data_IF_274200113673
#
_entry.id   IF_274200113673
#
_cell.length_a   1.000
_cell.length_b   1.000
_cell.length_c   1.000
_cell.angle_alpha   90.00
_cell.angle_beta   90.00
_cell.angle_gamma   90.00
#
_symmetry.space_group_name_H-M   'P 1'
#
loop_
_entity.id
_entity.type
_entity.pdbx_description
1 polymer ?
#
# COMPACT_ATOMS: atom_id res chain seq x y z
N UNK A 1 -10.92 -13.60 3.69
CA UNK A 1 -11.38 -12.29 2.89
C UNK A 1 -10.67 -10.97 3.52
N UNK A 2 -9.49 -10.99 4.06
CA UNK A 2 -8.45 -9.88 5.04
C UNK A 2 -7.49 -9.82 3.90
N UNK A 3 -7.10 -10.18 2.94
CA UNK A 3 -5.53 -10.48 2.18
C UNK A 3 -5.92 -8.84 1.15
N UNK A 4 -6.95 -8.67 0.24
CA UNK A 4 -6.90 -7.98 -0.56
C UNK A 4 -6.78 -6.34 -0.31
N UNK A 5 -7.52 -6.20 0.82
CA UNK A 5 -7.17 -5.18 1.95
C UNK A 5 -5.57 -4.60 2.37
N UNK A 6 -5.25 -5.56 2.42
CA UNK A 6 -3.57 -5.90 2.78
C UNK A 6 -2.76 -5.20 1.77
N UNK A 7 -3.01 -6.30 0.40
CA UNK A 7 -2.30 -5.64 -0.98
C UNK A 7 -2.75 -4.65 -1.37
N UNK A 8 -3.80 -4.33 -1.20
CA UNK A 8 -4.55 -2.88 -1.72
C UNK A 8 -3.25 -1.31 -0.85
N UNK A 9 -3.48 -1.70 0.55
CA UNK A 9 -2.44 -0.77 0.71
C UNK A 9 -1.56 -0.92 0.94
N UNK A 10 -0.53 -2.02 0.32
CA UNK A 10 0.75 -2.29 0.41
C UNK A 10 1.11 -1.51 -1.46
N UNK A 11 0.14 -1.49 -2.33
CA UNK A 11 0.28 -0.97 -3.49
C UNK A 11 0.23 0.46 -3.22
N UNK A 12 -0.33 0.92 -2.65
CA UNK A 12 -0.76 2.61 -2.48
C UNK A 12 0.37 2.88 -1.31
N UNK A 13 1.45 2.37 -1.09
CA UNK A 13 2.60 2.71 -0.60
C UNK A 13 3.60 2.96 -1.98
N UNK A 14 3.93 1.60 -2.38
CA UNK A 14 4.61 1.02 -3.61
C UNK A 14 4.61 2.35 -4.35
N UNK A 15 3.09 2.55 -4.88
CA UNK A 15 2.96 4.20 -5.95
C UNK A 15 3.62 5.15 -5.46
N UNK A 16 3.56 5.42 -4.08
CA UNK A 16 3.96 6.87 -3.32
C UNK A 16 5.63 6.51 -3.67
N UNK A 17 6.15 5.79 -3.08
CA UNK A 17 7.86 5.51 -3.32
C UNK A 17 7.32 5.61 -4.93
N UNK A 18 7.27 6.28 -6.23
CA UNK A 18 7.17 6.37 -7.35
C UNK A 18 7.30 4.71 -8.18
N UNK A 19 7.24 4.03 -7.89
CA UNK A 19 7.29 2.45 -8.15
C UNK A 19 6.26 1.96 -8.59
N UNK A 20 6.12 1.57 -9.67
CA UNK A 20 5.40 0.97 -10.70
C UNK A 20 4.79 -0.55 -10.67
N UNK A 21 3.83 -1.21 -11.26
CA UNK A 21 3.42 -2.13 -11.60
C UNK A 21 3.45 -2.50 -12.95
N UNK A 22 3.90 -3.29 -13.47
CA UNK A 22 4.63 -4.00 -14.90
C UNK A 22 3.56 -4.89 -15.27
N UNK A 23 2.29 -4.87 -16.43
CA UNK A 23 1.43 -5.85 -16.63
C UNK A 23 2.34 -6.84 -17.84
N UNK A 24 2.31 -7.38 -18.44
CA UNK A 24 3.52 -7.89 -19.40
C UNK A 24 2.55 -8.59 -20.63
N UNK A 25 1.17 -8.72 -20.39
CA UNK A 25 0.24 -8.96 -21.68
C UNK A 25 -0.20 -7.81 -22.68
N UNK A 26 0.16 -6.80 -22.08
CA UNK A 26 -0.55 -5.11 -22.48
C UNK A 26 1.01 -4.33 -22.38
N UNK A 27 1.91 -4.78 -22.01
CA UNK A 27 3.18 -3.84 -21.97
C UNK A 27 3.06 -2.66 -21.42
N UNK A 28 2.14 -2.76 -20.32
CA UNK A 28 1.55 -1.55 -19.74
C UNK A 28 2.31 -1.69 -17.94
N UNK A 29 2.84 -0.30 -18.42
CA UNK A 29 3.26 0.30 -16.77
C UNK A 29 1.99 0.86 -16.05
N UNK A 30 1.83 0.65 -14.74
CA UNK A 30 0.49 1.06 -14.35
C UNK A 30 0.99 2.07 -13.12
N UNK A 31 1.00 3.06 -13.10
CA UNK A 31 1.13 4.47 -12.00
C UNK A 31 0.32 5.12 -11.65
N UNK A 32 -0.73 4.92 -10.91
CA UNK A 32 -2.46 5.90 -10.71
C UNK A 32 -1.82 7.22 -9.97
N UNK A 33 -2.19 8.27 -10.88
CA UNK A 33 -1.92 9.66 -10.40
C UNK A 33 -3.12 10.62 -10.32
N UNK A 34 -4.17 10.80 -9.74
CA UNK A 34 -3.42 10.93 -7.73
C UNK A 34 -3.62 9.82 -7.02
N UNK A 35 -3.11 8.96 -6.55
CA UNK A 35 -3.29 7.91 -5.67
C UNK A 35 -4.69 7.97 -4.82
N UNK A 36 -4.68 9.42 -3.90
CA UNK A 36 -5.74 9.12 -3.29
C UNK A 36 -6.58 10.78 -3.70
N UNK A 37 -7.89 10.80 -3.16
CA UNK A 37 -9.11 11.78 -3.26
C UNK A 37 -8.90 12.02 -1.82
N UNK A 38 -8.43 13.11 -1.12
CA UNK A 38 -8.99 13.85 0.23
C UNK A 38 -8.82 12.31 0.90
N UNK A 39 -10.10 11.53 1.73
CA UNK A 39 -10.41 10.45 2.50
C UNK A 39 -10.25 8.89 2.10
N UNK A 40 -10.02 8.91 0.64
CA UNK A 40 -10.08 7.47 0.00
C UNK A 40 -9.50 7.71 -1.09
N UNK A 41 -9.41 6.32 -1.71
CA UNK A 41 -8.48 6.15 -3.14
C UNK A 41 -9.27 6.74 -4.17
N UNK A 42 -8.32 7.48 -5.13
CA UNK A 42 -8.60 8.00 -6.02
C UNK A 42 -9.01 6.92 -7.10
N UNK A 43 -10.19 7.65 -7.70
CA UNK A 43 -10.61 6.53 -8.92
C UNK A 43 -9.79 6.06 -10.11
N UNK A 44 -8.61 6.62 -10.01
CA UNK A 44 -7.42 6.34 -11.09
C UNK A 44 -6.92 5.11 -10.69
N UNK A 45 -7.06 4.86 -8.83
CA UNK A 45 -6.12 4.11 -7.95
C UNK A 45 -7.07 2.88 -8.28
N UNK A 46 -8.86 3.35 -7.98
CA UNK A 46 -9.32 2.00 -8.06
C UNK A 46 -9.06 1.51 -9.59
N UNK A 47 -9.01 2.16 -10.69
CA UNK A 47 -9.45 1.41 -12.03
C UNK A 47 -8.02 0.87 -12.08
N UNK A 48 -6.74 1.42 -11.93
CA UNK A 48 -5.73 0.78 -12.03
C UNK A 48 -5.46 -0.72 -11.09
N UNK A 49 -6.35 -0.99 -9.41
CA UNK A 49 -6.30 -2.11 -9.10
C UNK A 49 -7.57 -3.11 -9.71
N UNK A 50 -8.95 -2.55 -10.44
CA UNK A 50 -9.19 -3.27 -11.29
C UNK A 50 -8.39 -3.68 -12.36
N UNK A 51 -7.86 -3.12 -12.91
CA UNK A 51 -7.02 -3.76 -14.49
C UNK A 51 -5.97 -4.56 -13.84
N UNK A 52 -5.33 -4.37 -12.57
CA UNK A 52 -4.42 -5.38 -12.44
C UNK A 52 -5.43 -7.16 -11.50
N UNK A 53 -6.37 -7.30 -11.11
CA UNK A 53 -7.58 -8.34 -11.05
C UNK A 53 -7.91 -8.73 -12.60
N UNK A 54 -7.78 -7.76 -13.06
CA UNK A 54 -8.21 -8.31 -14.59
C UNK A 54 -7.80 -10.07 -15.02
N UNK A 55 -8.27 -11.01 -15.49
CA UNK A 55 -7.49 -11.63 -16.12
C UNK A 55 -7.03 -12.10 -17.05
N UNK A 56 -7.82 -10.68 -18.22
CA UNK A 56 -7.17 -10.54 -19.22
C UNK A 56 -5.64 -9.38 -19.14
N UNK A 57 -5.73 -8.75 -17.84
CA UNK A 57 -4.06 -8.36 -18.14
C UNK A 57 -2.81 -9.09 -17.82
N UNK A 58 -3.09 -10.46 -17.31
CA UNK A 58 -1.81 -11.33 -17.11
C UNK A 58 -1.59 -11.66 -15.82
N UNK A 59 -0.06 -11.71 -15.54
CA UNK A 59 0.59 -12.02 -14.59
C UNK A 59 1.23 -10.36 -14.38
N UNK A 60 0.25 -9.37 -13.64
CA UNK A 60 0.64 -7.97 -13.25
C UNK A 60 1.95 -8.55 -12.13
N UNK A 61 3.19 -7.42 -12.23
CA UNK A 61 4.47 -7.73 -11.34
C UNK A 61 4.83 -6.81 -11.10
N UNK A 62 5.45 -6.37 -9.59
CA UNK A 62 6.08 -4.96 -8.99
C UNK A 62 7.30 -4.88 -10.07
N UNK A 63 7.38 -3.82 -10.41
CA UNK A 63 8.53 -3.12 -10.77
C UNK A 63 9.84 -3.37 -9.98
N UNK A 64 10.92 -4.12 -10.46
CA UNK A 64 12.06 -4.37 -9.71
C UNK A 64 12.06 -5.76 -8.94
N UNK A 65 10.88 -6.00 -9.07
CA UNK A 65 11.12 -8.06 -8.41
C UNK A 65 10.19 -8.82 -9.20
N UNK A 66 10.27 -10.03 -8.78
CA UNK A 66 9.51 -10.95 -9.44
C UNK A 66 7.97 -11.67 -8.94
N UNK A 67 7.22 -10.83 -8.00
CA UNK A 67 6.44 -10.77 -7.26
C UNK A 67 4.81 -10.17 -8.06
N UNK A 68 4.57 -11.53 -8.51
CA UNK A 68 2.85 -11.33 -9.01
C UNK A 68 1.89 -10.42 -8.25
N UNK A 69 1.23 -9.62 -8.48
CA UNK A 69 0.01 -9.63 -7.36
C UNK A 69 -0.89 -10.77 -7.17
N UNK A 70 -1.07 -11.88 -8.29
CA UNK A 70 -1.71 -13.01 -8.04
C UNK A 70 -0.87 -13.68 -7.14
N UNK A 71 0.07 -13.37 -6.78
CA UNK A 71 1.38 -14.39 -5.07
C UNK A 71 0.65 -13.28 -4.51
N UNK A 72 0.84 -12.28 -4.66
CA UNK A 72 0.07 -11.42 -2.94
C UNK A 72 -1.11 -11.45 -2.49
N UNK A 73 -1.77 -11.57 -3.47
CA UNK A 73 -3.18 -11.99 -2.87
C UNK A 73 -3.44 -13.45 -2.53
N UNK A 74 -2.89 -14.32 -2.96
CA UNK A 74 -2.62 -15.97 -2.27
C UNK A 74 -2.52 -15.43 -0.53
N UNK A 75 -3.07 -16.78 -0.22
CA UNK A 75 -2.92 -17.03 1.23
C UNK A 75 -1.94 -17.08 2.16
N UNK A 76 -0.12 -17.45 1.07
CA UNK A 76 0.65 -17.78 1.83
C UNK A 76 1.76 -16.78 2.04
N UNK A 77 1.25 -15.49 2.17
CA UNK A 77 1.92 -14.02 2.60
C UNK A 77 1.07 -13.08 3.48
N UNK A 78 2.18 -13.16 4.38
CA UNK A 78 1.56 -12.13 5.41
C UNK A 78 2.32 -10.35 5.19
N UNK A 79 1.71 -9.23 5.95
CA UNK A 79 2.11 -8.18 5.48
C UNK A 79 2.79 -7.78 7.28
N UNK A 80 4.02 -7.52 7.35
CA UNK A 80 4.33 -7.23 8.60
C UNK A 80 5.19 -5.92 8.21
N UNK A 81 4.86 -5.03 9.23
CA UNK A 81 5.14 -3.26 9.54
C UNK A 81 7.25 -3.49 9.26
N UNK A 82 7.43 -3.42 8.35
CA UNK A 82 9.10 -2.47 8.07
C UNK A 82 9.97 -2.55 9.16
N UNK A 83 10.44 -2.59 9.65
CA UNK A 83 11.47 -2.01 11.16
C UNK A 83 12.24 -0.68 10.92
N UNK A 84 12.17 -0.31 9.27
CA UNK A 84 12.93 0.84 9.10
C UNK A 84 12.36 2.10 8.92
N UNK A 85 10.53 1.85 7.83
CA UNK A 85 9.83 2.54 7.73
C UNK A 85 8.34 2.23 8.21
N UNK A 86 7.81 1.27 8.54
CA UNK A 86 6.98 1.08 8.92
C UNK A 86 6.03 0.28 7.83
N UNK A 87 6.82 0.10 6.44
CA UNK A 87 5.69 0.19 5.21
C UNK A 87 5.43 -1.20 5.67
N UNK A 88 4.17 -1.82 5.13
CA UNK A 88 3.78 -3.31 4.94
C UNK A 88 4.68 -4.11 4.30
N UNK A 89 5.55 -5.30 4.71
CA UNK A 89 6.30 -6.08 3.76
C UNK A 89 5.38 -7.39 3.29
N UNK A 90 5.36 -7.81 2.58
CA UNK A 90 4.86 -8.80 1.77
C UNK A 90 5.93 -10.17 2.54
N UNK A 91 5.86 -11.02 3.77
CA UNK A 91 6.52 -12.57 4.31
C UNK A 91 6.01 -13.28 3.75
N UNK A 92 6.44 -14.68 3.43
CA UNK A 92 6.11 -15.57 2.71
C UNK A 92 5.61 -16.55 4.02
N UNK A 93 4.43 -17.24 4.71
CA UNK A 93 4.12 -17.93 5.32
C UNK A 93 5.00 -19.19 6.19
N UNK A 94 5.31 -19.70 5.00
CA UNK A 94 5.92 -21.17 5.10
C UNK A 94 7.10 -20.65 3.94
N UNK A 95 8.12 -19.98 4.38
CA UNK A 95 9.52 -20.18 2.97
C UNK A 95 10.52 -19.25 4.03
N UNK A 96 11.59 -19.14 3.14
CA UNK A 96 13.07 -18.30 3.15
C UNK A 96 12.28 -17.18 2.58
N UNK A 97 11.65 -15.93 3.25
CA UNK A 97 11.49 -14.86 2.50
C UNK A 97 12.34 -14.10 1.56
N UNK A 98 12.82 -14.07 0.65
CA UNK A 98 13.88 -13.31 -0.19
C UNK A 98 13.07 -11.44 -0.27
N UNK A 99 11.70 -11.32 -0.17
CA UNK A 99 11.61 -9.98 -0.07
C UNK A 99 12.15 -8.77 0.75
N UNK A 100 12.91 -7.65 0.40
CA UNK A 100 13.02 -6.84 1.11
C UNK A 100 11.91 -5.59 0.72
N UNK A 101 11.40 -4.81 2.08
CA UNK A 101 11.30 -3.89 1.81
C UNK A 101 11.41 -2.68 0.43
N UNK A 102 10.38 -2.09 0.04
CA UNK A 102 10.36 -1.55 -0.99
C UNK A 102 11.41 0.11 -0.99
N UNK A 103 11.68 0.06 0.28
CA UNK A 103 12.56 0.87 0.55
C UNK A 103 13.68 0.40 0.56
N UNK A 104 13.91 -0.37 0.49
CA UNK A 104 15.50 -1.05 0.21
C UNK A 104 16.18 -0.42 -0.80
N UNK A 105 16.90 -0.31 -1.46
CA UNK A 105 16.72 0.79 -3.40
C UNK A 105 16.54 1.68 -2.95
N UNK A 106 16.52 2.38 -2.37
CA UNK A 106 16.11 3.73 -2.14
C UNK A 106 16.90 4.68 -1.24
N UNK A 107 17.90 5.28 -1.51
CA UNK A 107 19.59 5.55 -1.03
C UNK A 107 19.19 6.55 0.06
N UNK A 108 17.84 7.45 -0.16
CA UNK A 108 17.65 8.49 0.91
C UNK A 108 16.29 8.12 1.61
N UNK A 109 15.95 7.30 2.31
CA UNK A 109 15.30 6.81 3.09
C UNK A 109 15.61 6.41 4.27
N UNK A 110 14.38 6.35 5.15
CA UNK A 110 13.15 7.02 5.17
C UNK A 110 13.35 8.79 4.79
N UNK A 111 13.43 9.07 4.14
CA UNK A 111 13.93 10.63 3.85
C UNK A 111 12.44 11.50 5.20
N UNK A 112 12.90 12.05 6.80
CA UNK A 112 11.93 12.66 7.25
C UNK A 112 11.79 14.04 6.80
N UNK A 113 12.43 14.85 5.24
CA UNK A 113 12.05 16.10 4.66
C UNK A 113 10.68 16.25 3.89
N UNK A 114 10.36 14.28 3.59
CA UNK A 114 9.16 14.27 3.19
C UNK A 114 7.96 13.47 4.04
N UNK A 115 6.86 13.60 3.68
CA UNK A 115 5.76 12.96 4.08
C UNK A 115 6.30 11.65 4.18
N UNK A 116 5.84 11.06 4.89
CA UNK A 116 5.67 9.47 5.10
C UNK A 116 4.50 8.90 4.49
N UNK A 117 5.16 7.81 3.24
CA UNK A 117 4.23 7.03 2.59
C UNK A 117 3.03 6.85 3.46
N UNK A 118 1.57 7.39 3.38
CA UNK A 118 0.53 6.99 4.19
C UNK A 118 -0.57 6.31 3.82
N UNK A 119 -1.90 6.28 4.47
CA UNK A 119 -2.97 5.78 4.05
C UNK A 119 -3.67 7.05 4.05
N UNK A 120 -4.98 6.87 3.26
CA UNK A 120 -6.08 7.76 3.19
C UNK A 120 -5.92 8.21 4.49
N UNK A 121 -6.64 9.79 4.96
CA UNK A 121 -6.70 10.11 6.20
C UNK A 121 -8.26 10.86 6.15
N UNK A 122 -9.17 10.06 6.83
CA UNK A 122 -10.03 10.96 7.14
C UNK A 122 -10.38 11.90 8.04
N UNK A 123 -9.81 12.98 7.97
CA UNK A 123 -9.68 14.32 9.15
C UNK A 123 -10.63 14.70 9.62
N UNK A 124 -12.26 14.06 9.29
CA UNK A 124 -13.12 14.24 9.95
C UNK A 124 -13.47 13.28 10.94
N UNK A 125 -13.00 12.35 10.75
CA UNK A 125 -13.19 11.04 12.13
C UNK A 125 -12.27 11.30 12.89
N UNK A 126 -10.99 11.45 12.21
CA UNK A 126 -10.03 11.69 13.37
C UNK A 126 -9.89 13.08 14.04
N UNK A 127 -10.94 13.85 13.80
CA UNK A 127 -11.34 15.30 14.56
C UNK A 127 -12.20 14.85 15.78
N UNK A 128 -13.31 14.01 15.33
CA UNK A 128 -14.48 13.76 16.03
C UNK A 128 -13.99 13.05 16.95
N UNK A 129 -12.73 12.00 17.00
CA UNK A 129 -12.39 11.04 17.54
C UNK A 129 -11.53 11.72 18.61
N UNK A 130 -10.93 12.63 18.77
CA UNK A 130 -9.97 13.82 19.40
C UNK A 130 -10.68 14.81 20.08
N UNK A 131 -12.07 15.03 19.91
CA UNK A 131 -13.19 15.91 20.52
C UNK A 131 -13.80 15.06 21.50
N UNK A 132 -14.00 13.51 20.90
CA UNK A 132 -14.41 12.74 21.97
C UNK A 132 -13.54 12.76 23.29
N UNK A 133 -12.36 12.38 22.99
CA UNK A 133 -11.65 12.26 23.94
C UNK A 133 -10.94 13.52 24.94
N UNK A 134 -11.40 14.60 24.27
CA UNK A 134 -11.39 16.21 24.80
C UNK A 134 -12.63 16.03 25.61
N UNK A 135 -13.64 16.28 25.37
CA UNK A 135 -15.06 16.27 25.93
C UNK A 135 -15.06 15.03 27.16
N UNK A 136 -14.60 13.70 27.12
CA UNK A 136 -14.21 12.87 28.38
C UNK A 136 -13.38 13.25 29.60
N UNK A 137 -12.79 13.86 28.93
CA UNK A 137 -11.37 14.30 29.74
C UNK A 137 -11.84 15.81 30.34
N UNK A 138 -12.46 16.62 29.66
CA UNK A 138 -12.89 17.76 30.58
C UNK A 138 -14.34 17.47 31.64
N UNK A 139 -14.69 16.25 31.57
CA UNK A 139 -15.89 16.08 32.55
C UNK A 139 -15.09 15.62 34.24
N UNK A 140 -15.01 16.93 34.80
CA UNK A 140 -14.40 16.40 36.68
C UNK A 140 -15.17 15.47 37.10
N UNK A 141 -14.73 14.39 37.70
CA UNK A 141 -15.49 13.97 38.93
C UNK A 141 -16.16 15.05 40.36
#
# INVERSE_FOLDING_TARGET
MSDTSAVKKYLAHWFQLGKKVICPKNQAMLFPLPIFNADRYSSEFEDCWQKMLDPESGDCYLEGTQQTIQDLLSPQWEFHPCARCTIPVPIEVLGQSSLSCPCHDLSNWPNLELPLPHLPVNSRENLDRIRQRLLKNSHPH
#
